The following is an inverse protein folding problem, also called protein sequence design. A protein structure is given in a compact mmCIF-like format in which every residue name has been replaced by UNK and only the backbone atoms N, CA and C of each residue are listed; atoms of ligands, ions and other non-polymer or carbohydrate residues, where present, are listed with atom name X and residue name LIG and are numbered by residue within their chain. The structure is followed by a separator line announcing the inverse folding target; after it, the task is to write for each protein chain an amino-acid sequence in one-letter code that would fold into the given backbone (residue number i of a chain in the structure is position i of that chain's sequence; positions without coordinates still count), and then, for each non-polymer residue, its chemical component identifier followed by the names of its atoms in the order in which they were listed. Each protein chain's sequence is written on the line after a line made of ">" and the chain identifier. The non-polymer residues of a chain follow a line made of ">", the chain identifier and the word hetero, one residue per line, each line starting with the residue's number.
data_IF_223997969093
#
_entry.id   IF_223997969093
#
_cell.length_a   1.000
_cell.length_b   1.000
_cell.length_c   1.000
_cell.angle_alpha   90.00
_cell.angle_beta   90.00
_cell.angle_gamma   90.00
#
_symmetry.space_group_name_H-M   'P 1'
#
loop_
_entity.id
_entity.type
_entity.pdbx_description
1 polymer ?
#
# COMPACT_ATOMS: atom_id res chain seq x y z
N UNK A 1 12.49 -32.12 6.82
CA UNK A 1 11.65 -32.64 8.80
C UNK A 1 12.49 -31.27 9.26
N UNK A 2 11.66 -30.49 9.94
CA UNK A 2 12.02 -29.58 11.08
C UNK A 2 11.45 -29.85 12.28
N UNK A 3 12.34 -30.91 12.90
CA UNK A 3 12.51 -31.68 14.23
C UNK A 3 12.88 -30.25 15.15
N UNK A 4 11.70 -30.10 15.06
CA UNK A 4 12.44 -29.08 16.77
C UNK A 4 12.20 -29.45 18.32
N UNK A 5 13.07 -30.16 18.60
CA UNK A 5 12.89 -30.80 19.80
C UNK A 5 11.80 -30.90 20.70
N UNK A 6 11.29 -31.93 21.24
CA UNK A 6 10.38 -31.47 22.22
C UNK A 6 10.21 -30.57 23.70
N UNK A 7 11.24 -30.29 23.77
CA UNK A 7 11.41 -28.55 25.07
C UNK A 7 11.91 -27.10 24.28
N UNK A 8 11.85 -27.07 23.04
CA UNK A 8 11.61 -25.92 22.76
C UNK A 8 10.34 -25.32 22.83
N UNK A 9 10.04 -24.40 23.79
CA UNK A 9 9.14 -23.37 24.04
C UNK A 9 9.38 -21.70 23.15
N UNK A 10 9.11 -21.54 22.19
CA UNK A 10 9.48 -20.00 21.32
C UNK A 10 8.41 -18.86 21.92
N UNK A 11 9.12 -18.24 22.73
CA UNK A 11 8.06 -17.01 23.31
C UNK A 11 7.84 -15.78 22.74
N UNK A 12 7.75 -16.21 20.94
CA UNK A 12 7.62 -15.33 19.68
C UNK A 12 6.40 -15.67 19.64
N UNK A 13 5.71 -14.90 18.08
CA UNK A 13 4.54 -14.83 17.57
C UNK A 13 5.23 -15.47 16.42
N UNK A 14 4.90 -16.89 15.88
CA UNK A 14 5.10 -16.94 14.49
C UNK A 14 5.26 -15.77 13.61
N UNK A 15 5.54 -15.89 12.39
CA UNK A 15 5.08 -14.66 11.17
C UNK A 15 4.10 -14.61 10.61
N UNK A 16 3.71 -15.78 10.71
CA UNK A 16 2.44 -16.20 10.09
C UNK A 16 0.95 -15.80 11.48
N UNK A 17 0.94 -15.95 12.40
CA UNK A 17 0.24 -15.32 13.51
C UNK A 17 0.69 -13.52 13.20
N UNK A 18 1.75 -13.31 13.40
CA UNK A 18 2.22 -11.80 13.36
C UNK A 18 1.16 -11.29 12.00
N UNK A 19 1.03 -11.58 10.83
CA UNK A 19 0.70 -11.30 9.62
C UNK A 19 -0.59 -11.24 9.77
N UNK A 20 -0.81 -12.57 10.13
CA UNK A 20 -2.80 -12.87 10.41
C UNK A 20 -3.27 -11.79 11.27
N UNK A 21 -2.79 -11.50 12.61
CA UNK A 21 -3.18 -10.72 13.48
C UNK A 21 -3.37 -8.97 12.92
N UNK A 22 -2.09 -8.65 12.27
CA UNK A 22 -1.89 -7.45 11.64
C UNK A 22 -3.41 -6.87 10.33
N UNK A 23 -3.43 -8.37 9.87
CA UNK A 23 -4.39 -7.91 8.42
C UNK A 23 -6.07 -7.89 9.54
N UNK A 24 -6.33 -8.64 9.76
CA UNK A 24 -7.55 -8.81 10.51
C UNK A 24 -7.64 -7.80 11.33
N UNK A 25 -6.68 -6.70 12.38
CA UNK A 25 -7.04 -5.78 12.79
C UNK A 25 -7.11 -4.42 11.54
N UNK A 26 -6.61 -4.56 10.64
CA UNK A 26 -6.79 -3.31 9.27
C UNK A 26 -7.71 -3.52 9.15
N UNK A 27 -8.41 -4.71 8.24
CA UNK A 27 -9.44 -5.38 7.64
C UNK A 27 -10.67 -5.33 8.39
N UNK A 28 -10.89 -5.84 9.32
CA UNK A 28 -12.05 -6.49 10.60
C UNK A 28 -11.94 -4.99 11.38
N UNK A 29 -11.20 -4.49 11.74
CA UNK A 29 -10.78 -3.44 13.02
C UNK A 29 -10.97 -1.84 12.38
N UNK A 30 -10.31 -2.02 11.11
CA UNK A 30 -10.54 -0.07 10.37
C UNK A 30 -11.08 -0.15 9.37
N UNK A 31 -11.39 -1.20 8.88
CA UNK A 31 -12.21 -1.41 7.54
C UNK A 31 -11.10 -1.23 6.12
N UNK A 32 -9.68 -1.03 6.57
CA UNK A 32 -8.76 -1.07 5.26
C UNK A 32 -9.14 -2.06 4.87
N UNK A 33 -9.22 -1.72 2.89
CA UNK A 33 -9.45 -2.90 2.11
C UNK A 33 -8.37 -2.81 0.82
N UNK A 34 -7.57 -1.88 0.62
CA UNK A 34 -6.34 -1.15 -0.12
C UNK A 34 -5.30 -1.55 0.95
N UNK A 35 -3.78 -1.96 0.19
CA UNK A 35 -3.05 -2.27 0.86
C UNK A 35 -1.95 -1.95 -0.33
N UNK A 36 -0.27 -1.84 0.14
CA UNK A 36 1.11 -1.72 -0.43
C UNK A 36 1.63 -2.31 0.60
N UNK A 37 3.04 -3.16 0.12
CA UNK A 37 3.57 -3.86 0.84
C UNK A 37 5.29 -3.21 0.50
N UNK A 38 6.07 -3.03 1.32
CA UNK A 38 7.38 -2.65 1.51
C UNK A 38 7.93 -3.49 2.28
N UNK A 39 9.14 -4.50 1.31
CA UNK A 39 10.15 -5.54 1.89
C UNK A 39 11.31 -5.74 1.73
N UNK A 40 12.00 -6.14 2.79
CA UNK A 40 13.28 -6.28 2.41
C UNK A 40 13.41 -7.63 1.51
N UNK A 41 14.43 -7.19 0.22
CA UNK A 41 14.64 -8.34 -0.27
C UNK A 41 15.51 -9.67 0.11
N UNK A 42 14.88 -10.14 0.76
CA UNK A 42 15.37 -11.14 1.29
C UNK A 42 14.38 -12.52 1.77
N UNK A 43 14.56 -13.66 2.42
CA UNK A 43 13.72 -15.08 2.48
C UNK A 43 13.02 -14.66 3.73
N UNK A 44 13.14 -13.96 4.82
CA UNK A 44 12.49 -13.72 5.74
C UNK A 44 10.75 -12.37 5.30
N UNK A 45 11.45 -11.56 4.27
CA UNK A 45 10.71 -10.55 3.72
C UNK A 45 9.53 -11.32 3.03
N UNK A 46 9.98 -11.97 2.20
CA UNK A 46 9.64 -12.39 1.12
C UNK A 46 8.29 -13.92 1.71
N UNK A 47 8.68 -14.09 2.31
CA UNK A 47 7.94 -15.68 3.63
C UNK A 47 6.93 -14.30 3.48
N UNK A 48 7.03 -13.24 4.56
CA UNK A 48 6.25 -12.79 5.19
C UNK A 48 5.53 -11.76 4.04
N UNK A 49 5.85 -11.79 3.44
CA UNK A 49 4.92 -10.65 2.45
C UNK A 49 3.90 -11.75 1.30
N UNK A 50 4.44 -13.43 1.25
CA UNK A 50 2.86 -14.66 0.86
C UNK A 50 2.20 -14.26 2.10
N UNK A 51 2.73 -14.44 3.67
CA UNK A 51 1.70 -14.99 4.30
C UNK A 51 0.81 -13.58 4.93
N UNK A 52 1.25 -12.20 4.73
CA UNK A 52 0.40 -10.94 4.62
C UNK A 52 -0.68 -11.08 3.56
N UNK A 53 -0.12 -11.36 2.22
CA UNK A 53 -0.89 -11.14 0.66
C UNK A 53 -1.92 -12.16 0.60
N UNK A 54 -1.51 -13.92 1.72
CA UNK A 54 -2.44 -14.70 1.52
C UNK A 54 -3.94 -14.34 2.52
N UNK A 55 -3.39 -13.43 4.04
CA UNK A 55 -4.25 -13.08 4.98
C UNK A 55 -5.44 -12.02 4.30
N UNK A 56 -4.67 -11.18 3.45
CA UNK A 56 -5.64 -9.87 2.74
C UNK A 56 -6.83 -10.08 1.67
N UNK A 57 -6.09 -11.60 0.56
CA UNK A 57 -6.70 -12.29 -0.29
C UNK A 57 -8.24 -12.62 0.55
N UNK A 58 -7.52 -13.83 1.79
CA UNK A 58 -9.06 -14.37 2.69
C UNK A 58 -9.56 -13.04 3.11
N UNK A 59 -9.60 -12.26 3.44
CA UNK A 59 -10.43 -11.47 4.12
C UNK A 59 -10.73 -10.36 2.76
N UNK A 60 -10.77 -10.57 1.48
CA UNK A 60 -11.54 -9.66 0.42
C UNK A 60 -10.43 -8.34 0.48
N UNK A 61 -9.58 -8.31 1.08
CA UNK A 61 -9.02 -6.75 0.26
C UNK A 61 -7.75 -6.98 -0.95
N UNK A 62 -7.18 -6.01 -1.02
CA UNK A 62 -6.65 -5.66 -2.18
C UNK A 62 -4.91 -5.30 -2.01
N UNK A 63 -4.21 -5.68 -2.61
CA UNK A 63 -2.68 -5.09 -2.96
C UNK A 63 -2.73 -4.58 -4.31
N UNK A 64 -2.49 -3.18 -3.58
CA UNK A 64 -1.87 -2.11 -4.79
C UNK A 64 -0.97 -2.13 -5.82
N UNK A 65 0.64 -2.18 -4.37
CA UNK A 65 1.75 -2.28 -5.28
C UNK A 65 2.58 -3.74 -3.95
N UNK A 66 3.98 -3.57 -4.30
CA UNK A 66 4.39 -4.56 -3.83
C UNK A 66 6.31 -4.32 -4.36
N UNK A 67 6.89 -3.59 -3.37
CA UNK A 67 8.57 -2.89 -3.37
C UNK A 67 9.29 -3.64 -2.89
N UNK A 68 10.28 -3.85 -3.15
CA UNK A 68 11.70 -4.56 -2.27
C UNK A 68 12.38 -4.17 -2.20
N UNK A 69 13.47 -3.68 -1.25
CA UNK A 69 14.22 -2.98 -1.07
C UNK A 69 15.45 -3.72 -0.10
N UNK A 70 16.47 -3.06 -0.84
CA UNK A 70 18.27 -4.05 -0.82
C UNK A 70 18.46 -4.17 1.03
N UNK A 71 18.40 -5.35 2.05
CA UNK A 71 18.44 -4.65 3.43
C UNK A 71 19.60 -3.58 3.74
N UNK A 72 20.26 -3.62 3.29
CA UNK A 72 21.76 -2.85 3.71
C UNK A 72 21.16 -1.52 2.77
N UNK A 73 19.96 -0.89 2.35
CA UNK A 73 19.43 0.64 1.87
C UNK A 73 18.91 1.45 2.69
N UNK A 74 19.27 2.30 2.40
CA UNK A 74 19.07 3.85 3.64
C UNK A 74 18.36 4.64 2.89
N UNK A 75 18.21 4.79 1.66
CA UNK A 75 17.11 5.79 1.31
C UNK A 75 15.79 4.54 0.28
N UNK A 76 15.02 5.28 0.56
CA UNK A 76 13.92 4.33 -0.16
C UNK A 76 12.78 5.13 -1.03
N UNK A 77 13.34 6.24 -1.41
CA UNK A 77 12.48 7.39 -2.23
C UNK A 77 11.74 6.81 -3.28
N UNK A 78 12.45 5.85 -4.16
CA UNK A 78 12.02 5.11 -4.97
C UNK A 78 11.34 3.92 -5.37
N UNK A 79 11.22 3.48 -4.12
CA UNK A 79 9.80 2.26 -3.96
C UNK A 79 8.91 2.67 -3.56
N UNK A 80 8.73 3.92 -2.22
CA UNK A 80 8.18 4.28 -2.34
C UNK A 80 7.20 5.47 -3.33
N UNK A 81 7.73 6.14 -4.40
CA UNK A 81 7.65 6.55 -5.59
C UNK A 81 6.27 5.93 -6.40
N UNK A 82 6.81 4.62 -6.75
CA UNK A 82 6.37 3.30 -6.94
C UNK A 82 5.23 2.89 -6.29
N UNK A 83 5.34 2.62 -5.34
CA UNK A 83 4.18 2.10 -4.83
C UNK A 83 2.75 3.46 -4.53
N UNK A 84 3.37 4.74 -5.00
CA UNK A 84 2.45 5.78 -5.20
C UNK A 84 1.96 6.21 -5.79
N UNK A 85 2.57 5.62 -6.87
CA UNK A 85 2.23 5.77 -8.44
C UNK A 85 2.89 7.06 -9.07
N UNK A 86 3.88 7.90 -8.50
CA UNK A 86 4.35 8.82 -8.39
C UNK A 86 6.20 8.78 -9.81
N UNK A 87 6.65 7.51 -10.02
CA UNK A 87 7.44 7.02 -10.18
C UNK A 87 7.78 6.84 -11.77
N UNK A 88 6.50 6.27 -12.41
CA UNK A 88 5.96 6.19 -13.80
C UNK A 88 5.24 8.05 -14.30
N UNK A 89 5.74 8.11 -15.63
CA UNK A 89 4.70 8.68 -16.29
C UNK A 89 2.88 8.43 -16.36
N UNK A 90 2.35 9.36 -15.65
CA UNK A 90 0.77 9.00 -15.84
C UNK A 90 0.17 9.24 -17.39
N UNK A 91 0.11 8.17 -17.89
CA UNK A 91 -0.45 8.37 -19.67
C UNK A 91 -1.78 9.54 -19.05
N UNK A 92 -1.82 10.24 -19.95
CA UNK A 92 -2.65 11.45 -20.04
C UNK A 92 -3.89 10.82 -20.54
N UNK A 93 -4.57 11.30 -19.35
CA UNK A 93 -6.28 10.77 -18.71
C UNK A 93 -7.03 11.27 -20.45
N UNK A 94 -7.74 9.89 -20.53
CA UNK A 94 -8.81 10.08 -22.05
C UNK A 94 -9.86 11.24 -21.64
N UNK A 95 -10.35 10.88 -20.86
CA UNK A 95 -10.98 11.58 -20.17
C UNK A 95 -10.52 13.34 -19.45
N UNK A 96 -11.20 14.37 -20.01
CA UNK A 96 -10.65 15.46 -19.92
C UNK A 96 -11.05 16.08 -18.65
N UNK A 97 -10.51 16.83 -17.79
CA UNK A 97 -10.37 17.32 -16.72
C UNK A 97 -11.00 18.47 -16.15
N UNK A 98 -12.39 17.87 -16.56
CA UNK A 98 -13.46 19.10 -16.73
C UNK A 98 -13.49 19.65 -15.18
N UNK A 99 -12.19 19.55 -14.27
CA UNK A 99 -12.67 20.35 -12.84
C UNK A 99 -11.48 21.55 -13.21
N UNK A 100 -11.14 21.14 -13.85
CA UNK A 100 -9.98 22.24 -14.13
C UNK A 100 -11.08 23.59 -15.06
N UNK A 101 -11.81 23.22 -15.69
CA UNK A 101 -12.42 23.83 -16.76
C UNK A 101 -13.60 25.08 -15.82
N UNK A 102 -14.13 23.89 -14.74
CA UNK A 102 -15.33 24.84 -14.27
C UNK A 102 -14.73 26.02 -13.11
N UNK A 103 -13.61 25.50 -12.53
CA UNK A 103 -12.86 26.26 -11.49
C UNK A 103 -12.26 27.75 -12.03
N UNK A 104 -12.05 27.35 -13.85
CA UNK A 104 -11.69 28.67 -14.35
C UNK A 104 -13.32 29.45 -14.87
N UNK A 105 -13.88 29.00 -15.22
CA UNK A 105 -15.39 29.82 -15.44
C UNK A 105 -15.93 30.34 -14.45
N UNK A 106 -15.81 29.45 -13.09
CA UNK A 106 -16.84 30.46 -12.46
C UNK A 106 -15.44 32.20 -12.01
N UNK A 107 -14.49 31.75 -11.72
CA UNK A 107 -13.64 33.22 -11.58
C UNK A 107 -13.86 34.39 -12.62
N UNK A 108 -14.31 33.78 -13.86
CA UNK A 108 -14.79 34.54 -15.12
C UNK A 108 -16.26 34.86 -14.99
N UNK A 109 -17.00 34.47 -14.08
CA UNK A 109 -18.53 35.13 -13.65
C UNK A 109 -18.22 35.97 -12.71
N UNK A 110 -17.76 35.84 -11.46
CA UNK A 110 -17.32 36.55 -10.09
C UNK A 110 -16.53 38.27 -11.15
N UNK A 111 -16.28 38.29 -12.22
CA UNK A 111 -15.44 39.33 -12.41
C UNK A 111 -16.58 40.30 -13.21
N UNK A 112 -17.33 39.74 -13.83
CA UNK A 112 -18.74 40.62 -14.39
C UNK A 112 -19.96 41.40 -13.81
N UNK A 113 -19.78 41.08 -12.35
CA UNK A 113 -20.77 42.01 -11.84
C UNK A 113 -20.40 43.48 -11.99
N UNK A 114 -21.77 44.25 -12.35
CA UNK A 114 -21.95 45.39 -13.22
C UNK A 114 -21.48 46.46 -11.40
N UNK A 115 -20.66 47.17 -11.40
CA UNK A 115 -20.32 48.27 -9.96
C UNK A 115 -21.91 49.28 -10.02
N UNK A 116 -23.09 48.90 -9.96
CA UNK A 116 -24.06 49.33 -9.58
C UNK A 116 -23.78 50.51 -8.67
#
# INVERSE_FOLDING_TARGET
>A
VNEIGGFVFRYFLSNEQQARALVEYAVLGLGYRRFAILYPNDNYGTRLVQLFWDQVDRLGGEIRGVEAYEPSQTDFADQIKKLVGLYYPRPESEIPDQSRKDAANANLEEELLPIV
#
